data_IF_761612699181
#
_entry.id   IF_761612699181
#
_cell.length_a   1.000
_cell.length_b   1.000
_cell.length_c   1.000
_cell.angle_alpha   90.00
_cell.angle_beta   90.00
_cell.angle_gamma   90.00
#
_symmetry.space_group_name_H-M   'P 1'
#
loop_
_entity.id
_entity.type
_entity.pdbx_description
1 polymer ?
#
# COMPACT_ATOMS: atom_id res chain seq x y z
N UNK A 1 -5.66 -23.90 3.21
CA UNK A 1 -5.30 -23.49 1.41
C UNK A 1 -6.18 -22.66 1.53
N UNK A 2 -7.26 -22.09 2.32
CA UNK A 2 -7.88 -21.60 1.78
C UNK A 2 -7.97 -19.89 1.65
N UNK A 3 -6.88 -19.29 2.50
CA UNK A 3 -6.67 -17.94 2.61
C UNK A 3 -6.58 -16.93 1.68
N UNK A 4 -5.54 -18.21 -0.02
CA UNK A 4 -4.80 -17.77 -0.78
C UNK A 4 -5.60 -16.88 -1.95
N UNK A 5 -6.85 -18.06 -2.23
CA UNK A 5 -8.18 -17.50 -2.89
C UNK A 5 -8.77 -16.58 -2.71
N UNK A 6 -9.31 -16.12 -1.11
CA UNK A 6 -9.54 -14.65 -0.88
C UNK A 6 -8.59 -13.57 -1.13
N UNK A 7 -7.46 -13.90 -0.99
CA UNK A 7 -6.13 -12.72 -0.95
C UNK A 7 -6.57 -12.24 -2.48
N UNK A 8 -6.63 -13.29 -3.51
CA UNK A 8 -6.58 -13.05 -5.03
C UNK A 8 -7.83 -12.44 -5.60
N UNK A 9 -8.94 -12.96 -4.51
CA UNK A 9 -10.32 -12.03 -5.06
C UNK A 9 -10.21 -10.53 -5.21
N UNK A 10 -9.88 -10.63 -3.84
CA UNK A 10 -9.58 -9.13 -3.01
C UNK A 10 -8.87 -8.24 -4.33
N UNK A 11 -7.59 -8.75 -4.90
CA UNK A 11 -6.90 -8.45 -6.10
C UNK A 11 -7.66 -8.08 -6.94
N UNK A 12 -8.30 -8.88 -7.89
CA UNK A 12 -9.08 -9.16 -8.73
C UNK A 12 -10.33 -7.87 -8.57
N UNK A 13 -11.15 -8.18 -6.85
CA UNK A 13 -12.37 -6.84 -7.33
C UNK A 13 -11.67 -5.80 -7.08
N UNK A 14 -10.73 -5.82 -6.69
CA UNK A 14 -9.49 -4.23 -6.91
C UNK A 14 -8.95 -3.40 -8.44
N UNK A 15 -8.80 -4.88 -8.98
CA UNK A 15 -7.81 -4.32 -10.12
C UNK A 15 -9.26 -3.69 -11.19
N UNK A 16 -10.71 -4.61 -10.87
CA UNK A 16 -11.87 -4.21 -11.53
C UNK A 16 -12.14 -3.24 -11.43
N UNK A 17 -12.20 -2.45 -10.49
CA UNK A 17 -12.75 -1.25 -9.86
C UNK A 17 -11.84 -0.17 -10.48
N UNK A 18 -10.31 -0.44 -10.15
CA UNK A 18 -9.54 0.41 -10.60
C UNK A 18 -9.85 0.81 -12.56
N UNK A 19 -9.69 -0.47 -12.91
CA UNK A 19 -9.97 -0.28 -14.36
C UNK A 19 -11.06 0.37 -14.84
N UNK A 20 -12.71 0.26 -14.38
CA UNK A 20 -13.17 0.50 -14.66
C UNK A 20 -13.21 2.16 -13.96
N UNK A 21 -12.48 2.73 -13.33
CA UNK A 21 -12.40 4.40 -13.06
C UNK A 21 -11.52 4.32 -14.30
N UNK A 22 -10.01 4.08 -14.94
CA UNK A 22 -9.27 4.57 -15.83
C UNK A 22 -10.31 4.45 -16.60
N UNK A 23 -11.34 3.88 -17.31
CA UNK A 23 -12.29 3.57 -18.16
C UNK A 23 -12.97 4.94 -17.86
N UNK A 24 -13.31 5.54 -17.04
CA UNK A 24 -14.08 6.37 -16.34
C UNK A 24 -13.74 8.09 -16.47
N UNK A 25 -14.27 9.07 -17.62
CA UNK A 25 -13.59 10.49 -17.48
C UNK A 25 -13.05 10.84 -16.02
N UNK A 26 -13.76 10.16 -14.85
CA UNK A 26 -13.23 10.62 -13.69
C UNK A 26 -11.75 10.98 -13.35
N UNK A 27 -11.83 11.31 -12.44
CA UNK A 27 -10.31 11.34 -11.89
C UNK A 27 -10.13 10.08 -10.76
N UNK A 28 -8.87 9.85 -11.35
CA UNK A 28 -8.53 8.82 -10.39
C UNK A 28 -7.94 8.92 -8.80
N UNK A 29 -9.07 9.02 -8.32
CA UNK A 29 -8.58 9.01 -6.37
C UNK A 29 -9.02 7.88 -5.50
N UNK A 30 -8.70 8.02 -4.05
CA UNK A 30 -8.87 7.03 -3.47
C UNK A 30 -10.45 6.97 -3.04
N UNK A 31 -10.77 8.47 -3.06
CA UNK A 31 -12.66 8.96 -3.07
C UNK A 31 -12.77 7.85 -4.12
N UNK A 32 -13.08 7.80 -5.28
CA UNK A 32 -13.56 7.37 -5.94
C UNK A 32 -13.33 6.07 -6.51
N UNK A 33 -12.53 5.52 -5.86
CA UNK A 33 -12.19 4.26 -5.49
C UNK A 33 -13.17 3.48 -4.79
N UNK A 34 -13.31 4.01 -3.89
CA UNK A 34 -14.21 4.03 -2.50
C UNK A 34 -15.38 3.82 -2.89
N UNK A 35 -15.66 4.69 -3.74
CA UNK A 35 -17.22 5.09 -3.48
C UNK A 35 -17.08 4.03 -5.13
N UNK A 36 -16.35 3.21 -6.12
CA UNK A 36 -16.66 2.67 -6.93
C UNK A 36 -16.27 0.78 -6.75
N UNK A 37 -15.88 1.03 -5.26
CA UNK A 37 -15.76 -0.71 -4.94
C UNK A 37 -17.53 -1.17 -3.82
N UNK A 38 -17.95 0.45 -3.37
CA UNK A 38 -18.67 0.53 -2.60
C UNK A 38 -20.03 0.20 -3.15
N UNK A 39 -20.18 0.81 -4.85
CA UNK A 39 -20.84 0.65 -5.67
C UNK A 39 -21.26 -0.85 -5.89
N UNK A 40 -20.24 -1.37 -6.54
CA UNK A 40 -19.92 -2.73 -6.96
C UNK A 40 -20.39 -3.76 -5.51
N UNK A 41 -19.99 -3.68 -3.97
CA UNK A 41 -20.44 -4.25 -2.91
C UNK A 41 -22.27 -4.64 -3.09
N UNK A 42 -22.52 -3.02 -3.27
CA UNK A 42 -24.24 -2.94 -3.27
C UNK A 42 -25.48 -3.81 -4.25
N UNK A 43 -24.33 -4.07 -5.12
CA UNK A 43 -25.28 -4.36 -6.71
C UNK A 43 -24.58 -6.09 -6.67
N UNK A 44 -23.56 -6.98 -5.75
CA UNK A 44 -22.73 -8.19 -5.86
C UNK A 44 -23.46 -8.76 -4.82
N UNK A 45 -23.88 -10.31 -5.46
CA UNK A 45 -25.18 -11.06 -4.66
C UNK A 45 -23.92 -12.36 -4.00
N UNK A 46 -23.14 -12.28 -4.90
CA UNK A 46 -21.54 -13.33 -4.48
C UNK A 46 -21.14 -12.70 -2.78
N UNK A 47 -21.39 -14.32 -1.78
CA UNK A 47 -20.56 -13.71 -0.48
C UNK A 47 -19.44 -13.39 -0.20
N UNK A 48 -18.49 -14.44 -0.99
CA UNK A 48 -17.32 -14.41 -1.14
C UNK A 48 -16.92 -13.38 -1.95
N UNK A 49 -17.44 -12.63 -3.47
CA UNK A 49 -16.85 -11.41 -3.70
C UNK A 49 -17.42 -10.08 -2.77
N UNK A 50 -18.27 -10.36 -1.82
CA UNK A 50 -19.35 -8.85 -1.24
C UNK A 50 -17.57 -9.28 0.16
N UNK A 51 -17.42 -10.45 0.47
CA UNK A 51 -16.04 -10.54 1.58
C UNK A 51 -15.06 -9.60 1.28
N UNK A 52 -14.43 -9.80 -0.67
CA UNK A 52 -13.66 -9.36 -0.85
C UNK A 52 -13.74 -7.61 -1.16
N UNK A 53 -14.96 -7.30 -1.35
CA UNK A 53 -14.80 -5.87 -1.27
C UNK A 53 -14.65 -5.10 -0.14
N UNK A 54 -15.39 -5.89 0.86
CA UNK A 54 -15.16 -5.27 2.33
C UNK A 54 -13.86 -5.00 2.67
N UNK A 55 -12.83 -6.34 2.25
CA UNK A 55 -11.79 -6.14 2.59
C UNK A 55 -10.82 -5.40 1.60
N UNK A 56 -11.34 -5.32 0.73
CA UNK A 56 -10.46 -3.84 -0.61
C UNK A 56 -10.38 -2.77 0.04
N UNK A 57 -11.93 -2.52 0.45
CA UNK A 57 -12.36 -0.97 1.35
C UNK A 57 -11.43 -0.66 2.58
N UNK A 58 -11.53 -1.98 3.39
CA UNK A 58 -10.84 -1.26 4.58
C UNK A 58 -9.62 -1.57 4.15
N UNK A 59 -8.77 -2.41 3.34
CA UNK A 59 -7.48 -2.22 2.55
C UNK A 59 -7.25 -0.56 2.44
N UNK A 60 -8.06 0.14 1.38
CA UNK A 60 -7.76 1.31 1.03
C UNK A 60 -7.84 2.66 2.44
N UNK A 61 -8.64 2.57 3.36
CA UNK A 61 -8.52 3.11 4.31
C UNK A 61 -7.50 2.90 5.08
N UNK A 62 -7.15 1.64 5.35
CA UNK A 62 -5.51 1.57 6.15
C UNK A 62 -4.10 2.35 5.80
N UNK A 63 -5.04 2.02 4.41
CA UNK A 63 -3.24 2.75 3.18
C UNK A 63 -3.44 4.16 3.02
N UNK A 64 -4.57 4.88 3.33
CA UNK A 64 -4.62 6.35 3.31
C UNK A 64 -4.23 6.49 4.94
N UNK A 65 -4.67 5.66 5.96
CA UNK A 65 -4.69 6.34 7.23
C UNK A 65 -3.25 6.10 7.63
N UNK A 66 -2.53 5.16 7.12
CA UNK A 66 -1.06 5.38 7.31
C UNK A 66 -0.31 6.48 7.03
N UNK A 67 0.38 6.99 8.07
CA UNK A 67 1.74 7.68 7.69
C UNK A 67 2.34 7.02 6.93
N UNK A 68 2.76 8.03 5.40
CA UNK A 68 3.64 7.23 4.40
C UNK A 68 5.16 7.80 5.40
N UNK A 69 5.43 6.31 6.43
CA UNK A 69 6.73 5.99 6.54
C UNK A 69 7.63 5.95 5.18
N UNK A 70 7.85 6.70 4.52
CA UNK A 70 8.75 6.40 3.72
C UNK A 70 9.46 5.26 4.20
N UNK A 71 9.60 4.30 3.50
CA UNK A 71 10.14 2.93 3.75
C UNK A 71 12.11 3.76 2.90
N UNK A 72 12.74 4.45 3.63
CA UNK A 72 13.66 4.87 3.18
C UNK A 72 14.74 3.32 3.23
N UNK A 73 15.22 2.77 1.98
CA UNK A 73 15.71 1.25 2.02
C UNK A 73 16.43 1.38 3.47
N UNK A 74 15.59 -0.29 3.84
CA UNK A 74 17.00 -0.90 4.92
C UNK A 74 17.99 -1.43 4.43
N UNK A 75 19.24 -0.64 3.79
CA UNK A 75 20.51 -0.81 3.38
C UNK A 75 21.74 0.55 3.44
N UNK A 76 21.37 1.23 4.59
CA UNK A 76 21.73 2.83 5.18
C UNK A 76 22.35 2.40 6.76
N UNK A 77 22.85 0.88 6.83
CA UNK A 77 23.60 1.19 8.67
C UNK A 77 24.43 0.44 8.60
N UNK A 78 25.58 0.09 7.57
CA UNK A 78 27.04 0.11 7.50
C UNK A 78 27.89 1.05 7.02
N UNK A 79 27.24 1.40 5.65
CA UNK A 79 28.05 2.48 5.11
C UNK A 79 28.14 4.05 5.83
N UNK A 80 27.18 4.38 7.17
CA UNK A 80 26.99 5.42 7.50
C UNK A 80 27.60 5.56 8.50
N UNK A 81 27.51 4.41 9.32
CA UNK A 81 28.40 3.83 10.72
C UNK A 81 30.21 4.07 10.27
N UNK A 82 30.61 3.63 8.98
CA UNK A 82 31.97 3.50 8.07
C UNK A 82 32.01 5.04 8.17
N UNK A 83 31.28 6.24 7.51
CA UNK A 83 31.77 7.33 7.05
C UNK A 83 31.85 8.07 8.44
N UNK A 84 30.82 8.26 9.80
CA UNK A 84 30.64 8.57 11.06
C UNK A 84 31.73 8.17 11.32
N UNK A 85 32.37 7.15 11.43
CA UNK A 85 33.77 6.36 12.43
C UNK A 85 35.11 7.57 11.87
N UNK A 86 35.28 7.43 10.40
CA UNK A 86 36.08 8.05 10.14
C UNK A 86 36.16 9.52 9.88
N UNK A 87 34.86 9.66 10.01
CA UNK A 87 34.94 11.76 10.17
C UNK A 87 35.10 11.83 11.46
N UNK A 88 35.04 11.03 12.50
CA UNK A 88 35.27 11.26 14.19
C UNK A 88 36.79 11.02 13.98
N UNK A 89 37.66 10.42 13.82
CA UNK A 89 38.92 10.47 14.14
C UNK A 89 39.33 12.36 14.16
N UNK A 90 40.22 12.91 15.66
CA UNK A 90 40.82 13.53 15.87
C UNK A 90 42.06 12.84 15.66
N UNK A 91 42.59 13.82 15.12
CA UNK A 91 44.20 14.34 14.62
C UNK A 91 45.24 13.91 15.97
N UNK A 92 45.54 12.36 16.12
CA UNK A 92 46.38 12.51 17.25
C UNK A 92 47.85 13.12 16.82
N UNK A 93 47.93 14.36 17.52
CA UNK A 93 48.92 15.40 17.65
C UNK A 93 49.00 15.18 19.18
N UNK A 94 50.63 14.34 19.12
CA UNK A 94 51.11 14.94 20.65
C UNK A 94 52.60 13.75 20.50
N UNK A 95 53.77 14.36 20.24
CA UNK A 95 54.56 15.29 21.03
C UNK A 95 55.82 14.45 21.94
#
# INVERSE_FOLDING_TARGET
>A
MFDNDNEKLVDTVMGEAVMALLESEKAVSFDELIAKLQESLSNETDPQRQAAYRAAIGGIHKFRSQPVVARHSRHGTEYDLLLKNMMSQPGATKH
#
